data_IF_495951807203
#
_entry.id   IF_495951807203
#
_cell.length_a   1.000
_cell.length_b   1.000
_cell.length_c   1.000
_cell.angle_alpha   90.00
_cell.angle_beta   90.00
_cell.angle_gamma   90.00
#
_symmetry.space_group_name_H-M   'P 1'
#
loop_
_entity.id
_entity.type
_entity.pdbx_description
1 polymer ?
#
# COMPACT_ATOMS: atom_id res chain seq x y z
N UNK A 1 -10.21 -12.15 5.34
CA UNK A 1 -10.80 -13.17 5.18
C UNK A 1 -9.76 -13.96 4.76
N UNK A 2 -9.14 -15.26 4.11
CA UNK A 2 -8.43 -16.11 3.49
C UNK A 2 -8.34 -15.39 2.45
N UNK A 3 -6.90 -15.73 2.45
CA UNK A 3 -6.15 -15.32 1.15
C UNK A 3 -5.02 -16.55 0.45
N UNK A 4 -5.50 -16.38 -0.97
CA UNK A 4 -4.91 -17.96 -1.39
C UNK A 4 -4.93 -17.29 -3.09
N UNK A 5 -3.79 -18.08 -4.03
CA UNK A 5 -3.75 -17.64 -5.18
C UNK A 5 -5.28 -17.74 -5.76
N UNK A 6 -6.22 -18.67 -5.73
CA UNK A 6 -7.45 -18.57 -5.82
C UNK A 6 -8.59 -17.49 -5.89
N UNK A 7 -8.03 -16.46 -4.70
CA UNK A 7 -9.18 -15.48 -4.32
C UNK A 7 -8.26 -14.28 -4.57
N UNK A 8 -7.45 -14.46 -5.09
CA UNK A 8 -6.53 -13.27 -5.52
C UNK A 8 -5.42 -12.49 -4.48
N UNK A 9 -4.85 -13.59 -3.86
CA UNK A 9 -3.54 -13.07 -2.69
C UNK A 9 -2.29 -11.89 -3.78
N UNK A 10 -2.02 -11.74 -2.38
CA UNK A 10 -1.21 -10.22 -2.62
C UNK A 10 0.26 -11.04 -3.29
N UNK A 11 0.77 -10.82 -4.46
CA UNK A 11 2.10 -11.31 -5.47
C UNK A 11 2.84 -9.81 -4.91
N UNK A 12 4.43 -10.38 -4.64
CA UNK A 12 5.53 -8.97 -4.32
C UNK A 12 6.75 -9.51 -5.17
N UNK A 13 7.64 -8.60 -5.83
CA UNK A 13 8.64 -8.90 -6.13
C UNK A 13 9.79 -8.55 -4.93
N UNK A 14 10.25 -9.67 -4.41
CA UNK A 14 11.67 -9.68 -3.58
C UNK A 14 12.25 -8.54 -3.40
N UNK A 15 12.91 -7.90 -3.04
CA UNK A 15 14.29 -7.14 -3.13
C UNK A 15 13.80 -5.49 -4.47
N UNK A 16 12.86 -6.00 -4.79
CA UNK A 16 12.53 -4.39 -5.43
C UNK A 16 12.08 -2.80 -5.24
N UNK A 17 11.98 -3.11 -3.84
CA UNK A 17 12.15 -2.12 -3.07
C UNK A 17 13.66 -1.03 -3.13
N UNK A 18 14.48 -1.52 -3.26
CA UNK A 18 15.70 -1.30 -3.25
C UNK A 18 16.10 -0.35 -4.44
N UNK A 19 15.38 -0.18 -5.68
CA UNK A 19 14.92 0.54 -6.56
C UNK A 19 14.59 2.14 -6.06
N UNK A 20 13.97 2.32 -4.93
CA UNK A 20 13.11 3.01 -4.50
C UNK A 20 12.32 3.73 -5.81
N UNK A 21 11.68 4.87 -5.99
CA UNK A 21 10.35 5.00 -6.66
C UNK A 21 10.70 5.11 -8.43
N UNK A 22 9.86 4.48 -8.84
CA UNK A 22 10.10 4.49 -10.30
C UNK A 22 9.00 5.20 -10.75
N UNK A 23 9.46 6.32 -11.66
CA UNK A 23 8.67 7.25 -12.33
C UNK A 23 7.46 6.39 -13.28
N UNK A 24 7.83 5.38 -13.65
CA UNK A 24 6.68 4.27 -14.50
C UNK A 24 6.49 3.12 -13.65
N UNK A 25 5.82 3.56 -12.99
CA UNK A 25 5.46 2.21 -11.64
C UNK A 25 4.35 1.85 -11.89
N UNK A 26 3.47 2.19 -12.50
CA UNK A 26 1.81 1.85 -12.99
C UNK A 26 1.60 0.95 -13.57
N UNK A 27 0.26 0.26 -13.69
CA UNK A 27 0.43 -1.05 -13.96
C UNK A 27 -0.53 -0.72 -15.71
N UNK A 28 -0.48 0.17 -15.94
CA UNK A 28 -0.26 0.12 -17.71
C UNK A 28 0.69 0.48 -18.34
N UNK A 29 1.62 0.56 -17.58
CA UNK A 29 3.03 0.95 -18.63
C UNK A 29 3.68 -0.28 -19.05
N UNK A 30 3.88 -0.32 -20.58
CA UNK A 30 4.33 -1.84 -20.66
C UNK A 30 5.72 -2.25 -20.67
N UNK A 31 6.43 -1.33 -20.21
CA UNK A 31 7.79 -1.43 -19.64
C UNK A 31 7.90 -2.10 -18.12
N UNK A 32 6.96 -1.70 -17.73
CA UNK A 32 7.15 -2.15 -16.16
C UNK A 32 6.66 -3.60 -16.32
N UNK A 33 6.33 -3.80 -17.13
CA UNK A 33 5.32 -5.30 -17.11
C UNK A 33 6.56 -6.57 -17.92
N UNK A 34 7.65 -5.61 -18.20
CA UNK A 34 8.81 -6.36 -19.11
C UNK A 34 10.17 -6.40 -18.06
N UNK A 35 10.13 -5.60 -17.26
CA UNK A 35 10.99 -5.57 -16.37
C UNK A 35 10.20 -6.75 -14.94
N UNK A 36 8.85 -6.40 -14.31
CA UNK A 36 8.35 -7.58 -13.43
C UNK A 36 7.27 -7.86 -14.35
N UNK A 37 7.51 -9.29 -14.88
CA UNK A 37 6.35 -9.51 -15.13
C UNK A 37 5.59 -10.08 -14.12
N UNK A 38 3.99 -10.43 -14.38
CA UNK A 38 3.54 -11.22 -13.12
C UNK A 38 3.56 -12.10 -12.46
N UNK A 39 3.92 -13.20 -13.91
CA UNK A 39 4.24 -14.50 -13.43
C UNK A 39 5.60 -15.01 -12.68
N UNK A 40 6.52 -14.22 -12.39
CA UNK A 40 7.80 -13.90 -11.57
C UNK A 40 7.56 -13.36 -10.34
N UNK A 41 6.32 -12.74 -10.02
CA UNK A 41 6.02 -12.28 -8.39
C UNK A 41 5.40 -13.42 -7.60
N UNK A 42 6.37 -13.29 -6.29
CA UNK A 42 5.72 -14.29 -5.40
C UNK A 42 4.84 -14.04 -4.76
N UNK A 43 3.89 -15.06 -4.80
CA UNK A 43 2.91 -15.18 -4.14
C UNK A 43 2.90 -14.75 -2.18
N UNK A 44 2.33 -14.22 -1.54
CA UNK A 44 1.93 -14.01 -0.23
C UNK A 44 0.48 -14.94 0.01
N UNK A 45 0.10 -15.75 0.80
CA UNK A 45 -1.37 -16.27 0.85
C UNK A 45 -1.06 -15.92 2.62
N UNK A 46 -2.65 -16.15 3.08
CA UNK A 46 -2.51 -15.38 4.21
C UNK A 46 -4.00 -15.89 4.90
N UNK A 47 -3.96 -16.45 6.51
CA UNK A 47 -5.24 -16.67 6.89
C UNK A 47 -5.97 -15.62 7.47
N UNK A 48 -6.87 -15.41 8.26
CA UNK A 48 -7.91 -14.41 8.76
C UNK A 48 -7.16 -14.25 10.31
N UNK A 49 -6.67 -13.29 9.72
CA UNK A 49 -5.76 -12.60 10.92
C UNK A 49 -4.22 -12.12 11.11
N UNK A 50 -3.98 -13.02 9.78
CA UNK A 50 -2.43 -12.36 9.55
C UNK A 50 -2.18 -10.91 9.15
N UNK A 51 -1.02 -10.58 9.61
CA UNK A 51 -1.08 -9.26 8.76
C UNK A 51 1.04 -9.49 7.64
N UNK A 52 0.89 -8.58 6.73
CA UNK A 52 1.63 -8.64 5.74
C UNK A 52 2.02 -6.98 5.91
N UNK A 53 3.46 -6.82 6.07
CA UNK A 53 4.61 -5.60 6.42
C UNK A 53 5.61 -5.61 5.13
N UNK A 54 5.56 -4.58 4.36
CA UNK A 54 6.38 -4.36 2.94
C UNK A 54 6.63 -3.11 2.97
N UNK A 55 7.34 -2.93 2.49
CA UNK A 55 8.29 -1.28 2.09
C UNK A 55 6.95 -0.92 0.73
N UNK A 56 7.10 0.56 0.80
CA UNK A 56 6.54 1.35 0.11
C UNK A 56 6.48 1.33 -1.26
N UNK A 57 8.07 1.11 -1.40
CA UNK A 57 8.54 1.06 -3.08
C UNK A 57 8.43 -0.50 -3.18
N UNK A 58 8.00 -1.72 -2.72
CA UNK A 58 8.15 -3.04 -3.11
C UNK A 58 6.91 -3.22 -3.87
N UNK A 59 7.31 -3.55 -5.41
CA UNK A 59 6.36 -3.90 -6.92
C UNK A 59 5.51 -4.84 -6.23
N UNK A 60 4.36 -4.62 -5.89
CA UNK A 60 3.41 -5.88 -6.10
C UNK A 60 1.59 -5.34 -6.45
N UNK A 61 0.84 -6.53 -6.48
CA UNK A 61 -0.15 -6.56 -7.21
C UNK A 61 -0.57 -7.69 -6.56
N UNK A 62 -1.77 -7.72 -7.39
CA UNK A 62 -2.58 -9.17 -6.94
C UNK A 62 -3.98 -10.28 -8.38
N UNK A 63 -4.10 -11.37 -8.56
CA UNK A 63 -4.48 -11.00 -9.17
C UNK A 63 -5.90 -11.19 -9.69
N UNK A 64 -6.84 -11.40 -10.37
CA UNK A 64 -8.27 -11.04 -10.14
C UNK A 64 -8.91 -12.53 -9.20
N UNK A 65 -9.84 -12.34 -8.30
CA UNK A 65 -10.36 -13.12 -7.27
C UNK A 65 -10.99 -14.64 -8.59
N UNK A 66 -11.60 -15.45 -8.71
CA UNK A 66 -11.47 -16.73 -9.36
C UNK A 66 -12.53 -17.42 -8.73
N UNK A 67 -12.39 -17.37 -7.14
CA UNK A 67 -13.49 -17.95 -6.71
C UNK A 67 -14.89 -17.65 -6.11
N UNK A 68 -15.69 -18.22 -5.69
CA UNK A 68 -17.14 -17.42 -5.18
C UNK A 68 -16.95 -16.91 -3.01
N UNK A 69 -15.99 -16.80 -2.76
CA UNK A 69 -15.60 -16.20 -1.80
C UNK A 69 -15.02 -14.38 -1.97
N UNK A 70 -15.33 -13.71 -1.12
CA UNK A 70 -15.28 -12.49 -1.16
C UNK A 70 -14.12 -12.65 -0.67
N UNK A 71 -13.00 -11.61 -1.45
CA UNK A 71 -11.34 -11.46 -0.69
C UNK A 71 -11.33 -9.96 0.28
N UNK A 72 -11.68 -9.53 1.52
CA UNK A 72 -11.69 -8.61 2.27
C UNK A 72 -10.18 -7.98 2.30
N UNK A 73 -9.52 -7.02 2.49
CA UNK A 73 -8.14 -5.78 2.92
C UNK A 73 -8.45 -5.04 3.79
N UNK A 74 -7.67 -4.98 4.63
CA UNK A 74 -7.76 -3.36 5.45
C UNK A 74 -6.14 -2.58 4.85
N UNK A 75 -6.03 -2.10 4.54
CA UNK A 75 -4.77 -1.38 3.97
C UNK A 75 -4.20 0.00 5.18
N UNK A 76 -3.37 -0.40 5.92
CA UNK A 76 -2.89 1.27 6.81
C UNK A 76 -1.31 1.21 6.05
N UNK A 77 -1.25 2.39 5.88
CA UNK A 77 -0.24 2.95 5.34
C UNK A 77 0.30 4.07 6.60
N UNK A 78 1.87 3.84 6.95
CA UNK A 78 2.31 4.12 7.56
C UNK A 78 3.47 5.03 7.54
N UNK A 79 3.96 5.82 7.77
CA UNK A 79 5.34 6.64 7.54
C UNK A 79 5.95 7.52 9.01
N UNK A 80 6.92 7.65 9.12
CA UNK A 80 7.66 8.37 10.28
C UNK A 80 7.04 9.81 10.38
N UNK A 81 6.90 10.17 11.54
CA UNK A 81 6.28 11.74 11.78
C UNK A 81 7.64 12.43 11.32
N UNK A 82 8.25 12.60 10.89
CA UNK A 82 9.63 13.19 10.25
C UNK A 82 9.27 13.03 8.46
N UNK A 83 8.76 12.29 7.77
CA UNK A 83 8.57 12.73 6.73
C UNK A 83 7.65 13.98 5.89
N UNK A 84 7.76 14.19 4.97
CA UNK A 84 7.21 15.22 4.18
C UNK A 84 6.30 14.35 3.52
N UNK A 85 5.04 14.74 3.30
CA UNK A 85 3.94 14.72 1.99
C UNK A 85 4.15 15.37 0.80
N UNK A 86 4.40 14.47 -0.04
CA UNK A 86 3.86 15.48 -1.28
C UNK A 86 2.46 14.94 -1.70
N UNK A 87 2.17 16.63 -1.96
CA UNK A 87 0.52 16.70 -2.06
C UNK A 87 -0.27 16.22 -3.53
N UNK A 88 0.21 15.09 -3.65
CA UNK A 88 -0.07 13.87 -4.76
C UNK A 88 -1.29 13.28 -4.24
N UNK A 89 -1.97 12.91 -2.55
CA UNK A 89 -3.21 12.09 -2.38
C UNK A 89 -3.07 13.10 -1.28
N UNK A 90 -4.39 13.33 -1.38
CA UNK A 90 -5.44 14.37 -0.51
C UNK A 90 -6.25 13.68 0.62
N UNK A 91 -6.33 12.39 1.32
CA UNK A 91 -6.56 11.84 1.85
C UNK A 91 -5.87 11.21 2.69
N UNK A 92 -5.27 11.77 3.79
CA UNK A 92 -4.56 11.13 5.11
C UNK A 92 -4.98 12.11 5.86
N UNK A 93 -5.41 11.39 7.11
CA UNK A 93 -5.86 12.58 8.58
C UNK A 93 -4.70 12.72 9.19
N UNK A 94 -3.71 12.32 9.39
CA UNK A 94 -2.50 12.91 9.44
C UNK A 94 -2.23 12.11 11.42
N UNK A 95 -3.15 10.75 11.01
CA UNK A 95 -3.21 10.35 12.77
C UNK A 95 -1.75 9.56 13.33
N UNK A 96 -1.21 10.46 14.41
CA UNK A 96 -0.08 10.22 15.42
C UNK A 96 -0.40 8.56 15.91
N UNK A 97 0.21 7.49 15.72
CA UNK A 97 -0.51 6.24 16.28
C UNK A 97 0.72 5.78 17.30
N UNK A 98 2.08 6.24 17.28
CA UNK A 98 2.96 6.63 17.89
C UNK A 98 4.00 8.12 17.52
N UNK A 99 4.61 8.37 18.70
CA UNK A 99 5.16 9.39 18.82
C UNK A 99 4.61 10.60 18.49
N UNK A 100 4.88 11.23 17.38
CA UNK A 100 5.18 12.42 17.14
C UNK A 100 5.00 12.97 15.76
N UNK A 101 4.17 13.65 15.16
CA UNK A 101 4.47 14.19 13.99
C UNK A 101 5.15 15.94 13.66
N UNK A 102 6.17 15.70 13.48
CA UNK A 102 7.34 16.85 13.37
C UNK A 102 6.84 17.92 12.27
N UNK A 103 5.60 17.93 11.39
CA UNK A 103 5.07 18.88 10.15
C UNK A 103 3.94 19.23 10.71
N UNK A 104 3.53 19.12 11.99
CA UNK A 104 1.81 18.87 12.64
C UNK A 104 2.42 20.99 12.91
N UNK A 105 0.73 21.68 11.87
CA UNK A 105 1.11 23.10 12.52
C UNK A 105 -0.61 22.74 12.60
N UNK A 106 -1.09 24.72 12.96
CA UNK A 106 -2.70 24.81 13.52
C UNK A 106 -3.58 24.28 12.37
N UNK A 107 -3.14 24.54 10.85
CA UNK A 107 -3.88 24.25 9.97
C UNK A 107 -4.39 23.15 9.63
N UNK A 108 -3.09 21.69 9.75
CA UNK A 108 -3.05 20.76 9.66
C UNK A 108 -3.76 20.13 11.25
N UNK A 109 -3.56 20.27 12.34
CA UNK A 109 -4.27 19.78 13.10
C UNK A 109 -5.66 19.79 13.25
N UNK A 110 -6.00 21.18 12.63
CA UNK A 110 -8.13 21.23 12.43
C UNK A 110 -8.36 20.37 11.42
N UNK A 111 -7.71 20.13 10.32
CA UNK A 111 -8.28 19.09 9.53
C UNK A 111 -8.90 17.61 10.00
N UNK A 112 -8.37 16.77 10.90
CA UNK A 112 -8.71 15.64 11.33
C UNK A 112 -10.00 16.30 12.00
N UNK A 113 -10.87 18.10 12.25
CA UNK A 113 -11.96 18.10 13.27
C UNK A 113 -12.25 18.91 12.12
N UNK A 114 -13.34 18.94 11.38
CA UNK A 114 -13.83 19.70 10.74
C UNK A 114 -15.14 18.98 10.53
N UNK A 115 -16.19 19.56 11.25
CA UNK A 115 -17.73 19.85 11.46
C UNK A 115 -18.26 19.08 10.32
N UNK A 116 -19.90 18.25 10.50
CA UNK A 116 -20.35 17.91 9.30
C UNK A 116 -21.18 19.54 8.75
N UNK A 117 -21.19 19.75 7.42
CA UNK A 117 -22.26 19.89 6.65
C UNK A 117 -23.34 18.87 6.87
#
# INVERSE_FOLDING_TARGET
SEATEETGCLRVYPGSHQQGRMESSKAVDPEFHEKFPFEGATAIEAEPGDVTFFDYFIVHGSKSNHSEKPRKVVIARMFSGKDRKEDLYQFSENLVLRGWNYHTNEATARKGIMKPQ
#
